data_IF_762180775723
#
_entry.id   IF_762180775723
#
_cell.length_a   1.000
_cell.length_b   1.000
_cell.length_c   1.000
_cell.angle_alpha   90.00
_cell.angle_beta   90.00
_cell.angle_gamma   90.00
#
_symmetry.space_group_name_H-M   'P 1'
#
loop_
_entity.id
_entity.type
_entity.pdbx_description
1 polymer ?
#
# COMPACT_ATOMS: atom_id res chain seq x y z
N UNK A 1 21.70 31.68 8.16
CA UNK A 1 21.12 30.54 7.10
C UNK A 1 20.39 29.96 8.08
N UNK A 2 19.26 29.65 8.04
CA UNK A 2 18.34 28.55 9.04
C UNK A 2 18.80 27.14 8.85
N UNK A 3 19.18 26.50 9.87
CA UNK A 3 19.71 25.25 9.41
C UNK A 3 18.78 24.11 9.16
N UNK A 4 17.90 24.55 8.29
CA UNK A 4 17.29 23.33 8.04
C UNK A 4 17.94 23.05 6.61
N UNK A 5 18.11 21.87 6.25
CA UNK A 5 18.18 21.26 4.75
C UNK A 5 17.54 22.08 3.63
N UNK A 6 17.30 22.82 2.68
CA UNK A 6 16.61 23.24 1.38
C UNK A 6 15.95 21.98 1.02
N UNK A 7 14.98 21.77 0.70
CA UNK A 7 14.13 20.73 -0.15
C UNK A 7 14.60 20.48 -1.09
N UNK A 8 15.56 19.89 -0.88
CA UNK A 8 16.21 19.05 -2.75
C UNK A 8 15.05 17.48 -2.97
N UNK A 9 15.67 17.62 -4.44
CA UNK A 9 14.90 16.19 -4.80
C UNK A 9 16.51 15.49 -5.39
N UNK A 10 16.12 14.29 -4.89
CA UNK A 10 16.92 12.85 -4.63
C UNK A 10 16.68 11.84 -5.24
N UNK A 11 17.84 10.71 -5.72
CA UNK A 11 17.17 9.13 -5.74
C UNK A 11 17.53 8.39 -4.78
N UNK A 12 16.70 7.77 -4.80
CA UNK A 12 16.44 7.09 -2.94
C UNK A 12 16.37 5.53 -3.69
N UNK A 13 16.98 4.62 -2.88
CA UNK A 13 16.76 3.18 -3.10
C UNK A 13 15.94 2.63 -1.94
N UNK A 14 14.82 1.97 -2.15
CA UNK A 14 13.83 1.49 -1.41
C UNK A 14 13.23 0.09 -1.91
N UNK A 15 12.64 -0.60 -0.45
CA UNK A 15 11.76 -1.83 -0.74
C UNK A 15 10.63 -1.67 -0.82
N UNK A 16 9.66 -2.56 -1.66
CA UNK A 16 7.91 -2.75 -1.59
C UNK A 16 7.95 -4.29 -1.50
N UNK A 17 7.28 -3.96 -0.46
CA UNK A 17 6.58 -5.90 0.06
C UNK A 17 4.81 -5.48 0.00
N UNK A 18 3.96 -6.24 -0.70
CA UNK A 18 2.70 -6.45 -0.18
C UNK A 18 2.10 -8.03 -0.63
N UNK A 19 0.87 -8.28 -0.08
CA UNK A 19 -0.30 -8.82 -0.91
C UNK A 19 -1.17 -9.05 -1.13
N UNK A 20 -2.21 -9.47 -2.57
CA UNK A 20 -3.50 -9.25 -2.88
C UNK A 20 -3.86 -10.41 -2.53
N UNK A 21 -5.28 -10.65 -1.52
CA UNK A 21 -6.42 -11.99 -1.66
C UNK A 21 -7.64 -11.67 -2.33
N UNK A 22 -7.97 -12.28 -3.32
CA UNK A 22 -9.14 -12.70 -3.49
C UNK A 22 -10.02 -13.12 -2.65
N UNK A 23 -11.62 -13.16 -2.52
CA UNK A 23 -12.48 -14.01 -1.74
C UNK A 23 -13.84 -14.05 -2.60
N UNK A 24 -14.27 -15.31 -2.29
CA UNK A 24 -16.04 -15.23 -2.71
C UNK A 24 -16.56 -15.87 -1.98
N UNK A 25 -17.56 -16.43 -2.01
CA UNK A 25 -18.34 -16.80 -1.01
C UNK A 25 -20.37 -16.35 -1.55
N UNK A 26 -20.72 -18.01 -1.91
CA UNK A 26 -22.18 -17.84 -1.98
C UNK A 26 -22.82 -17.66 -0.53
N UNK A 27 -23.82 -16.99 -0.29
CA UNK A 27 -24.57 -16.69 0.68
C UNK A 27 -26.12 -17.50 0.43
N UNK A 28 -26.18 -17.44 -0.78
CA UNK A 28 -27.57 -18.29 -1.06
C UNK A 28 -27.45 -18.36 -2.30
N UNK A 29 -28.53 -19.34 -3.27
CA UNK A 29 -28.55 -18.99 -4.49
C UNK A 29 -28.93 -17.95 -5.36
N UNK A 30 -28.67 -16.78 -4.93
CA UNK A 30 -29.20 -15.57 -5.40
C UNK A 30 -28.06 -14.50 -5.13
N UNK A 31 -27.61 -14.60 -4.19
CA UNK A 31 -26.71 -13.67 -2.96
C UNK A 31 -25.14 -14.34 -2.82
N UNK A 32 -24.10 -13.49 -3.63
CA UNK A 32 -23.00 -13.95 -3.48
C UNK A 32 -22.11 -12.57 -2.56
N UNK A 33 -21.06 -12.63 -2.65
CA UNK A 33 -20.22 -11.89 -2.14
C UNK A 33 -18.64 -11.70 -2.44
N UNK A 34 -18.61 -11.35 -3.12
CA UNK A 34 -17.14 -11.37 -4.13
C UNK A 34 -16.04 -9.99 -3.31
N UNK A 35 -14.79 -10.13 -3.31
CA UNK A 35 -13.93 -8.82 -2.92
C UNK A 35 -12.66 -9.64 -3.09
N UNK A 36 -12.12 -8.48 -2.76
CA UNK A 36 -10.41 -8.13 -2.89
C UNK A 36 -9.87 -6.97 -1.91
N UNK A 37 -8.83 -7.98 -1.16
CA UNK A 37 -8.26 -7.69 -0.07
C UNK A 37 -6.90 -7.16 -0.41
N UNK A 38 -6.13 -6.02 -0.57
CA UNK A 38 -5.06 -5.52 -1.43
C UNK A 38 -3.91 -4.49 0.11
N UNK A 39 -3.06 -4.98 0.49
CA UNK A 39 -1.78 -4.51 1.52
C UNK A 39 -0.97 -4.52 0.66
N UNK A 40 -0.21 -2.92 0.47
CA UNK A 40 1.15 -3.00 -0.10
C UNK A 40 1.71 -1.84 0.82
N UNK A 41 3.01 -2.34 1.10
CA UNK A 41 4.29 -1.31 2.16
C UNK A 41 5.50 -0.96 1.02
N UNK A 42 5.73 0.35 1.24
CA UNK A 42 6.94 0.59 0.38
C UNK A 42 7.94 1.03 1.72
N UNK A 43 8.88 1.26 1.65
CA UNK A 43 10.19 1.57 2.57
C UNK A 43 11.08 2.31 2.33
N UNK A 44 11.59 3.19 2.64
CA UNK A 44 12.81 3.59 1.98
C UNK A 44 13.76 2.94 2.67
N UNK A 45 14.94 2.47 2.07
CA UNK A 45 16.27 2.13 2.54
C UNK A 45 17.24 2.53 2.96
N UNK A 46 17.28 3.64 2.86
CA UNK A 46 18.26 4.90 3.40
C UNK A 46 18.03 5.63 4.96
N UNK A 47 16.38 5.79 5.21
CA UNK A 47 16.10 6.24 6.29
C UNK A 47 15.03 5.41 6.63
N UNK A 48 14.67 4.88 8.12
CA UNK A 48 13.73 4.31 8.52
C UNK A 48 12.14 4.98 8.37
N UNK A 49 11.59 5.46 7.19
CA UNK A 49 10.70 6.00 6.78
C UNK A 49 10.14 5.35 5.89
N UNK A 50 8.67 5.35 5.58
CA UNK A 50 7.96 4.91 4.67
C UNK A 50 7.55 5.58 3.36
N UNK A 51 7.94 5.00 2.14
CA UNK A 51 7.45 5.72 1.08
C UNK A 51 5.82 6.42 0.78
N UNK A 52 6.34 7.60 0.41
CA UNK A 52 4.42 8.41 0.15
C UNK A 52 4.09 7.93 -0.70
N UNK A 53 2.75 7.79 -0.61
CA UNK A 53 1.39 7.67 -1.84
C UNK A 53 1.23 5.68 -1.99
N UNK A 54 1.82 5.24 -1.08
CA UNK A 54 1.64 3.73 -0.97
C UNK A 54 0.07 3.84 -0.31
N UNK A 55 -0.93 3.46 -1.11
CA UNK A 55 -2.07 2.74 -0.71
C UNK A 55 -1.99 1.98 0.54
N UNK A 56 -2.91 2.48 1.62
CA UNK A 56 -3.19 1.31 2.70
C UNK A 56 -3.63 0.31 2.45
N UNK A 57 -4.06 -0.51 3.70
CA UNK A 57 -4.76 -1.82 3.50
C UNK A 57 -6.48 -1.31 2.84
N UNK A 58 -6.94 -1.83 1.92
CA UNK A 58 -8.14 -1.38 1.31
C UNK A 58 -8.36 -2.88 1.00
N UNK A 59 -10.15 -3.00 0.84
CA UNK A 59 -10.75 -3.94 0.76
C UNK A 59 -12.13 -3.63 -0.68
N UNK A 60 -11.89 -4.10 -1.99
CA UNK A 60 -13.45 -3.81 -2.78
C UNK A 60 -14.01 -4.74 -3.12
N UNK A 61 -15.40 -4.89 -2.43
CA UNK A 61 -16.32 -5.69 -3.00
C UNK A 61 -16.97 -5.31 -4.61
N UNK A 62 -17.26 -6.52 -4.93
CA UNK A 62 -18.04 -6.79 -6.18
C UNK A 62 -19.96 -6.88 -6.11
#
# INVERSE_FOLDING_TARGET
MSGNPALMFDNIDAEMYGADLGYGYKLSDHFSLEGTLSYVRGKRDDEDDNLYRIAPLNNRLA
#
